data_IF_957620699712
#
_entry.id   IF_957620699712
#
_cell.length_a   1.000
_cell.length_b   1.000
_cell.length_c   1.000
_cell.angle_alpha   90.00
_cell.angle_beta   90.00
_cell.angle_gamma   90.00
#
_symmetry.space_group_name_H-M   'P 1'
#
loop_
_entity.id
_entity.type
_entity.pdbx_description
1 polymer ?
#
# COMPACT_ATOMS: atom_id res chain seq x y z
N UNK A 1 12.44 -10.46 12.81
CA UNK A 1 11.69 -8.71 13.30
C UNK A 1 12.29 -7.97 11.40
N UNK A 2 10.90 -7.46 11.47
CA UNK A 2 11.09 -6.27 10.35
C UNK A 2 10.69 -5.26 10.49
N UNK A 3 11.05 -4.38 9.80
CA UNK A 3 10.33 -2.87 9.61
C UNK A 3 9.57 -2.50 8.77
N UNK A 4 8.53 -2.42 9.16
CA UNK A 4 7.11 -1.79 8.33
C UNK A 4 7.17 -0.20 7.58
N UNK A 5 7.04 -0.15 6.76
CA UNK A 5 6.27 1.51 6.68
C UNK A 5 4.56 0.59 6.04
N UNK A 6 3.46 1.46 6.96
CA UNK A 6 2.52 0.99 6.55
C UNK A 6 1.83 2.26 6.34
N UNK A 7 1.07 2.36 5.42
CA UNK A 7 0.04 3.76 4.40
C UNK A 7 -0.91 3.38 4.72
N UNK A 8 -2.06 4.20 5.06
CA UNK A 8 -3.35 4.17 5.51
C UNK A 8 -4.19 4.46 4.07
N UNK A 9 -5.57 3.53 3.75
CA UNK A 9 -6.23 4.08 3.12
C UNK A 9 -7.27 5.24 2.73
N UNK A 10 -8.08 5.59 2.02
CA UNK A 10 -8.86 6.56 1.91
C UNK A 10 -9.60 7.27 2.74
N UNK A 11 -10.00 6.35 4.00
CA UNK A 11 -10.45 7.34 5.25
C UNK A 11 -9.58 7.69 6.14
N UNK A 12 -8.66 7.90 5.66
CA UNK A 12 -7.07 8.19 6.88
C UNK A 12 -6.77 6.94 7.74
N UNK A 13 -5.95 7.07 8.69
CA UNK A 13 -5.60 6.47 9.70
C UNK A 13 -6.70 6.19 10.76
N UNK A 14 -7.06 5.02 10.46
CA UNK A 14 -8.36 4.64 11.02
C UNK A 14 -8.14 4.13 12.03
N UNK A 15 -9.06 3.55 13.21
CA UNK A 15 -9.09 2.83 14.05
C UNK A 15 -7.85 1.19 13.70
N UNK A 16 -8.90 0.50 12.71
CA UNK A 16 -8.39 -0.44 12.09
C UNK A 16 -7.31 -0.99 11.58
N UNK A 17 -6.90 0.84 10.98
CA UNK A 17 -5.12 0.65 9.90
C UNK A 17 -4.13 0.32 11.43
N UNK A 18 -4.56 1.01 12.68
CA UNK A 18 -3.47 1.20 14.03
C UNK A 18 -3.99 -0.42 14.61
N UNK A 19 -5.08 -0.85 14.44
CA UNK A 19 -4.99 -2.34 15.13
C UNK A 19 -4.46 -3.14 14.61
N UNK A 20 -4.57 -2.71 12.71
CA UNK A 20 -3.51 -4.17 12.13
C UNK A 20 -2.22 -4.06 12.54
N UNK A 21 -1.53 -2.24 12.33
CA UNK A 21 -0.12 -2.49 12.70
C UNK A 21 0.04 -2.75 14.40
N UNK A 22 -0.71 -2.57 15.08
CA UNK A 22 -0.76 -3.46 16.35
C UNK A 22 -0.46 -4.90 16.38
N UNK A 23 -1.28 -5.56 15.60
CA UNK A 23 -1.08 -6.80 15.48
C UNK A 23 -0.38 -7.14 14.91
N UNK A 24 0.55 -6.54 13.38
CA UNK A 24 1.97 -6.84 13.77
C UNK A 24 3.29 -6.26 14.53
N UNK A 25 3.02 -5.29 15.63
CA UNK A 25 3.76 -5.10 16.22
C UNK A 25 3.98 -5.94 17.60
N UNK A 26 2.64 -6.88 17.76
CA UNK A 26 2.58 -8.04 18.87
C UNK A 26 3.25 -9.36 18.65
N UNK A 27 3.79 -9.42 16.68
CA UNK A 27 4.17 -10.22 16.32
C UNK A 27 5.95 -9.96 16.44
N UNK A 28 5.76 -9.12 16.64
CA UNK A 28 7.70 -8.43 16.69
C UNK A 28 8.43 -7.49 15.80
N UNK A 29 7.11 -7.24 15.03
CA UNK A 29 7.79 -6.25 14.37
C UNK A 29 7.82 -4.60 14.75
N UNK A 30 8.53 -3.83 13.95
CA UNK A 30 8.76 -2.82 14.24
C UNK A 30 7.67 -1.72 13.26
N UNK A 31 6.58 -1.36 13.54
CA UNK A 31 6.01 -0.73 11.86
C UNK A 31 5.56 0.51 12.33
N UNK A 32 5.96 1.36 11.57
CA UNK A 32 5.74 3.21 11.15
C UNK A 32 4.36 2.99 10.13
N UNK A 33 3.23 4.24 11.25
CA UNK A 33 1.93 4.35 10.83
C UNK A 33 2.16 6.00 10.45
N UNK A 34 2.41 6.34 9.08
CA UNK A 34 2.32 7.97 9.00
C UNK A 34 0.94 8.27 8.91
N UNK A 35 0.47 9.28 9.21
CA UNK A 35 -1.00 9.97 9.13
C UNK A 35 -0.73 10.97 7.29
N UNK A 36 -0.93 11.16 6.40
CA UNK A 36 -1.32 11.18 5.28
C UNK A 36 -2.15 12.53 5.25
N UNK A 37 -3.15 12.34 6.56
CA UNK A 37 -4.33 13.25 6.42
C UNK A 37 -4.22 14.73 7.29
N UNK A 38 -3.17 14.43 8.19
CA UNK A 38 -3.13 15.56 9.11
C UNK A 38 -3.68 15.22 10.24
N UNK A 39 -4.52 14.84 10.53
CA UNK A 39 -5.59 14.71 11.81
C UNK A 39 -6.71 13.79 11.91
N UNK A 40 -6.73 13.77 9.91
CA UNK A 40 -8.53 13.25 9.54
C UNK A 40 -8.45 12.10 9.57
N UNK A 41 -9.86 12.00 9.76
CA UNK A 41 -10.61 10.86 9.64
C UNK A 41 -11.91 10.67 8.76
N UNK A 42 -12.09 9.87 8.11
CA UNK A 42 -13.33 10.12 7.21
C UNK A 42 -14.29 8.72 7.79
N UNK A 43 -15.62 8.44 7.65
CA UNK A 43 -16.57 7.91 8.03
C UNK A 43 -16.88 7.18 6.72
N UNK A 44 -16.75 7.64 5.66
CA UNK A 44 -17.11 7.41 4.16
C UNK A 44 -16.21 7.55 2.87
N UNK A 45 -15.50 6.51 1.72
CA UNK A 45 -14.47 6.44 1.17
C UNK A 45 -14.76 8.09 0.07
N UNK A 46 -16.33 8.24 -0.15
CA UNK A 46 -16.64 9.92 -0.96
C UNK A 46 -16.07 10.84 0.02
N UNK A 47 -16.42 10.62 0.98
CA UNK A 47 -15.43 11.78 2.22
C UNK A 47 -13.76 12.15 1.90
N UNK A 48 -13.24 11.38 1.61
CA UNK A 48 -12.13 10.80 1.85
C UNK A 48 -11.88 11.34 0.50
N UNK A 49 -12.57 10.85 -0.69
CA UNK A 49 -12.13 10.90 -2.28
C UNK A 49 -11.73 12.87 -2.28
N UNK A 50 -13.65 13.34 -1.45
CA UNK A 50 -13.51 14.56 -1.66
C UNK A 50 -12.21 15.27 -1.36
N UNK A 51 -11.48 14.98 0.42
CA UNK A 51 -10.44 15.87 0.37
C UNK A 51 -9.71 15.56 -0.44
N UNK A 52 -9.08 14.28 -0.64
CA UNK A 52 -7.71 14.39 -1.58
C UNK A 52 -7.85 14.61 -3.17
N UNK A 53 -9.47 14.98 -3.22
CA UNK A 53 -9.42 15.99 -4.65
C UNK A 53 -8.88 17.37 -4.30
N UNK A 54 -9.11 17.52 -3.33
CA UNK A 54 -8.97 19.26 -2.32
C UNK A 54 -7.43 19.01 -2.34
N UNK A 55 -6.62 18.52 -1.82
CA UNK A 55 -5.13 18.75 -1.56
C UNK A 55 -4.50 17.92 -2.47
N UNK A 56 -5.32 17.40 -3.42
CA UNK A 56 -4.55 16.52 -4.53
C UNK A 56 -3.95 15.09 -4.48
N UNK A 57 -4.34 14.50 -5.33
CA UNK A 57 -3.87 12.82 -5.30
C UNK A 57 -2.37 12.71 -5.01
N UNK A 58 -1.73 13.35 -5.75
CA UNK A 58 0.02 13.45 -6.42
C UNK A 58 0.24 13.79 -4.56
N UNK A 59 0.02 14.97 -4.07
CA UNK A 59 0.59 15.71 -2.84
C UNK A 59 -0.06 14.30 -1.58
N UNK A 60 -0.43 13.61 -1.96
CA UNK A 60 -1.38 12.76 -0.90
C UNK A 60 -0.16 11.63 -1.02
N UNK A 61 0.06 11.02 -1.89
CA UNK A 61 1.17 10.15 -2.13
C UNK A 61 2.27 10.90 -2.04
N UNK A 62 2.73 11.78 -2.23
CA UNK A 62 3.99 12.47 -1.95
C UNK A 62 4.59 12.66 -0.71
N UNK A 63 2.93 12.71 0.13
CA UNK A 63 3.18 13.06 2.14
C UNK A 63 3.74 11.68 2.18
N UNK A 64 3.34 10.13 1.92
CA UNK A 64 3.69 8.84 1.83
C UNK A 64 4.90 8.44 1.67
N UNK A 65 5.72 9.14 0.79
CA UNK A 65 7.01 9.19 0.05
C UNK A 65 7.83 9.62 0.75
N UNK A 66 7.40 10.73 1.04
CA UNK A 66 8.36 11.71 2.28
C UNK A 66 8.27 11.10 3.49
N UNK A 67 7.04 10.54 4.38
CA UNK A 67 7.60 9.28 5.43
C UNK A 67 8.50 8.74 5.73
N UNK A 68 9.03 8.32 4.49
CA UNK A 68 9.65 6.93 3.92
C UNK A 68 11.35 7.85 4.81
N UNK A 69 11.32 8.81 4.19
CA UNK A 69 13.04 9.75 4.88
C UNK A 69 12.99 9.85 6.24
N UNK A 70 14.65 9.64 6.38
CA UNK A 70 14.83 9.48 7.96
C UNK A 70 14.64 8.12 8.48
N UNK A 71 13.95 7.48 7.63
CA UNK A 71 13.83 5.62 8.35
C UNK A 71 14.95 4.81 7.18
N UNK A 72 15.29 4.08 8.15
CA UNK A 72 16.42 2.54 7.18
C UNK A 72 15.49 2.66 6.07
N UNK A 73 16.92 2.00 4.88
CA UNK A 73 16.28 1.79 3.77
C UNK A 73 15.49 0.10 3.47
N UNK A 74 15.87 -0.75 4.86
CA UNK A 74 15.44 -2.21 5.08
C UNK A 74 14.07 -2.42 5.31
N UNK A 75 13.32 -1.69 4.33
CA UNK A 75 11.71 -1.43 4.83
C UNK A 75 10.40 -2.34 4.14
N UNK A 76 10.04 -2.87 4.78
CA UNK A 76 8.60 -3.71 4.22
C UNK A 76 7.93 -2.24 3.85
N UNK A 77 7.22 -1.95 2.71
CA UNK A 77 6.50 -0.92 2.40
C UNK A 77 4.77 -1.63 1.98
N UNK A 78 4.34 -1.58 2.92
CA UNK A 78 2.67 -1.91 3.21
C UNK A 78 1.38 -0.50 2.62
N UNK A 79 0.71 -1.53 2.15
CA UNK A 79 0.04 0.27 2.04
C UNK A 79 -1.90 -0.36 1.42
N UNK A 80 -2.67 0.67 2.34
CA UNK A 80 -3.73 0.09 1.80
C UNK A 80 -4.59 0.46 0.96
N UNK A 81 -5.00 0.35 -0.25
CA UNK A 81 -5.97 0.75 -1.12
C UNK A 81 -5.03 2.37 -1.75
N UNK A 82 -5.95 3.25 -1.64
CA UNK A 82 -4.65 4.78 -1.80
C UNK A 82 -3.54 4.57 -1.29
N UNK A 83 -3.22 3.87 0.12
CA UNK A 83 -1.83 3.87 0.20
C UNK A 83 -0.91 2.99 -0.37
N UNK A 84 -1.67 2.09 -1.44
CA UNK A 84 -0.34 1.45 -2.33
C UNK A 84 0.16 2.62 -3.39
N UNK A 85 -0.39 3.66 -3.90
CA UNK A 85 0.40 4.34 -4.40
C UNK A 85 1.95 4.52 -3.92
N UNK A 86 2.11 5.19 -2.88
CA UNK A 86 3.15 5.62 -2.36
C UNK A 86 4.16 4.51 -1.75
N UNK A 87 3.23 3.18 -1.40
CA UNK A 87 4.12 1.76 -1.12
C UNK A 87 4.72 1.25 -2.03
N UNK A 88 3.66 1.01 -3.19
CA UNK A 88 4.55 0.63 -4.43
C UNK A 88 5.51 1.20 -5.00
N UNK A 89 5.35 2.54 -5.17
CA UNK A 89 6.41 3.24 -5.49
C UNK A 89 8.08 3.56 -5.05
N UNK A 90 7.14 3.12 -3.66
CA UNK A 90 9.36 3.26 -2.46
C UNK A 90 9.27 1.43 -3.15
N UNK A 91 8.64 0.98 -2.93
CA UNK A 91 9.11 -0.67 -3.11
C UNK A 91 10.19 -0.45 -4.40
N UNK A 92 9.40 -0.05 -5.62
CA UNK A 92 10.13 0.18 -6.62
C UNK A 92 11.21 1.16 -6.86
N UNK A 93 11.26 1.73 -6.30
CA UNK A 93 12.49 2.94 -6.29
C UNK A 93 13.50 3.48 -5.30
N UNK A 94 12.97 2.95 -3.84
CA UNK A 94 13.75 3.10 -2.81
C UNK A 94 14.84 1.91 -2.69
N UNK A 95 16.17 2.25 -2.45
CA UNK A 95 16.90 1.11 -2.75
C UNK A 95 17.15 0.41 -1.22
N UNK A 96 17.29 -0.68 -0.97
CA UNK A 96 17.48 -1.91 -0.16
C UNK A 96 15.78 -2.63 0.30
N UNK A 97 14.57 -2.03 -0.33
CA UNK A 97 13.39 -2.39 -0.34
C UNK A 97 13.44 -4.02 0.00
N UNK A 98 12.94 -4.63 1.38
CA UNK A 98 12.97 -5.89 1.53
C UNK A 98 11.65 -6.57 1.17
N UNK A 99 10.44 -6.25 0.38
CA UNK A 99 9.22 -6.55 0.10
C UNK A 99 8.06 -5.25 0.06
N UNK A 100 7.27 -5.87 -0.39
CA UNK A 100 5.72 -5.41 -0.91
C UNK A 100 4.78 -5.70 -0.24
N UNK A 101 3.71 -5.01 0.84
CA UNK A 101 2.43 -5.96 0.88
C UNK A 101 1.47 -4.28 0.55
N UNK A 102 0.63 -4.94 -0.55
CA UNK A 102 -0.51 -4.50 -1.13
C UNK A 102 -1.83 -4.60 -0.98
N UNK A 103 -2.79 -4.16 -0.52
CA UNK A 103 -3.83 -4.38 -0.04
C UNK A 103 -5.20 -3.48 -0.74
N UNK A 104 -5.66 -4.68 -1.19
CA UNK A 104 -6.85 -3.45 -2.40
C UNK A 104 -6.82 -3.05 -4.12
N UNK A 105 -5.52 -2.77 -3.32
CA UNK A 105 -5.01 -1.87 -5.41
C UNK A 105 -3.70 -2.73 -5.53
N UNK A 106 -3.56 -2.72 -6.80
CA UNK A 106 -2.20 -2.62 -7.27
C UNK A 106 -2.00 -1.77 -8.92
N UNK A 107 -0.52 -1.54 -9.01
CA UNK A 107 -0.55 -0.16 -9.88
C UNK A 107 0.77 -1.30 -10.91
N UNK A 108 0.10 -1.26 -12.36
CA UNK A 108 0.92 -1.66 -13.18
C UNK A 108 2.03 -1.46 -12.99
N UNK A 109 3.40 -2.25 -12.57
CA UNK A 109 4.47 -1.82 -12.46
C UNK A 109 5.51 -0.75 -13.55
N UNK A 110 4.77 -1.10 -14.91
CA UNK A 110 5.67 0.16 -15.70
C UNK A 110 5.38 1.02 -15.51
N UNK A 111 4.35 1.98 -14.52
CA UNK A 111 3.58 3.12 -14.70
C UNK A 111 5.30 4.25 -13.46
N UNK A 112 5.54 2.83 -12.85
CA UNK A 112 6.53 3.28 -11.81
C UNK A 112 8.28 3.18 -12.46
N UNK A 113 8.19 2.67 -12.92
CA UNK A 113 9.24 2.02 -14.35
C UNK A 113 9.00 0.74 -14.00
N UNK A 114 10.82 -0.18 -13.43
CA UNK A 114 10.68 -1.71 -13.50
C UNK A 114 10.73 -2.06 -11.84
N UNK A 115 10.17 -3.45 -11.70
CA UNK A 115 10.00 -3.77 -10.52
C UNK A 115 11.66 -4.28 -10.35
N UNK A 116 12.42 -4.15 -9.16
CA UNK A 116 13.39 -4.40 -8.72
C UNK A 116 13.75 -6.13 -8.37
N UNK A 117 14.97 -6.45 -8.41
CA UNK A 117 14.87 -8.07 -8.65
C UNK A 117 14.97 -7.92 -7.12
N UNK A 118 14.67 -9.46 -6.81
CA UNK A 118 14.80 -9.90 -5.11
C UNK A 118 14.26 -9.11 -4.26
N UNK A 119 13.27 -8.28 -5.03
CA UNK A 119 11.84 -7.23 -3.90
C UNK A 119 10.18 -8.37 -3.98
N UNK A 120 10.35 -9.30 -2.88
CA UNK A 120 9.09 -10.07 -2.83
C UNK A 120 7.68 -9.31 -3.31
N UNK A 121 6.69 -9.41 -3.40
CA UNK A 121 5.47 -8.63 -3.02
C UNK A 121 4.32 -9.70 -2.75
N UNK A 122 3.79 -9.13 -2.15
CA UNK A 122 2.07 -10.18 -1.84
C UNK A 122 1.21 -8.88 -2.02
N UNK A 123 0.15 -9.26 -3.14
CA UNK A 123 -1.35 -8.93 -2.93
C UNK A 123 -1.89 -9.06 -2.48
N UNK A 124 -3.21 -8.85 -1.92
CA UNK A 124 -4.10 -9.10 -1.17
C UNK A 124 -5.35 -8.54 -1.46
N UNK A 125 -6.52 -9.21 -1.97
CA UNK A 125 -7.53 -8.30 -2.78
C UNK A 125 -8.59 -9.54 -1.98
N UNK A 126 -10.39 -8.74 -2.62
CA UNK A 126 -11.75 -9.86 -2.73
C UNK A 126 -11.91 -9.39 -3.78
N UNK A 127 -12.40 -10.89 -4.06
CA UNK A 127 -12.60 -11.65 -5.92
C UNK A 127 -13.93 -10.97 -6.12
N UNK A 128 -14.57 -9.87 -5.35
CA UNK A 128 -15.67 -9.07 -6.14
C UNK A 128 -15.91 -7.84 -5.15
N UNK A 129 -14.64 -7.00 -5.16
CA UNK A 129 -14.02 -5.98 -4.84
C UNK A 129 -14.06 -4.66 -5.85
N UNK A 130 -15.37 -3.91 -6.02
CA UNK A 130 -15.92 -3.36 -7.13
C UNK A 130 -14.86 -2.25 -7.27
N UNK A 131 -13.86 -1.81 -6.30
CA UNK A 131 -12.32 -1.17 -6.65
C UNK A 131 -11.61 -2.05 -7.64
N UNK A 132 -10.86 -2.92 -7.02
CA UNK A 132 -10.23 -3.84 -7.16
C UNK A 132 -10.08 -4.72 -8.91
N UNK A 133 -11.27 -5.18 -8.45
CA UNK A 133 -12.07 -5.93 -9.53
C UNK A 133 -12.34 -5.47 -10.79
N UNK A 134 -13.24 -4.18 -10.36
CA UNK A 134 -13.85 -2.96 -11.18
C UNK A 134 -13.46 -2.33 -11.88
N UNK A 135 -12.73 -1.64 -11.15
CA UNK A 135 -11.67 0.05 -11.84
C UNK A 135 -10.18 -1.18 -12.58
N UNK A 136 -10.16 -2.64 -12.44
CA UNK A 136 -8.76 -3.45 -13.27
C UNK A 136 -7.95 -3.37 -12.81
N UNK A 137 -7.76 -3.11 -11.66
CA UNK A 137 -5.99 -3.39 -10.95
C UNK A 137 -6.27 -5.09 -11.01
N UNK A 138 -6.69 -6.03 -10.79
CA UNK A 138 -7.05 -7.42 -10.68
C UNK A 138 -5.72 -7.66 -11.98
N UNK A 139 -6.04 -7.39 -13.27
CA UNK A 139 -5.37 -7.73 -14.50
C UNK A 139 -3.72 -7.23 -14.64
N UNK A 140 -3.52 -6.38 -14.28
CA UNK A 140 -1.86 -6.01 -13.78
C UNK A 140 -1.50 -7.25 -12.46
N UNK A 141 -2.06 -7.09 -11.88
CA UNK A 141 -1.48 -8.06 -10.52
C UNK A 141 -1.99 -9.38 -11.15
N UNK A 142 -2.33 -10.04 -11.65
CA UNK A 142 -2.68 -11.17 -12.41
C UNK A 142 -1.09 -11.92 -13.15
N UNK A 143 -0.89 -10.34 -14.27
CA UNK A 143 0.31 -10.59 -15.18
C UNK A 143 1.27 -10.25 -14.54
N UNK A 144 1.64 -9.62 -13.27
CA UNK A 144 2.60 -9.56 -12.44
C UNK A 144 3.42 -10.91 -11.81
N UNK A 145 2.48 -11.33 -11.18
CA UNK A 145 2.65 -12.73 -10.12
C UNK A 145 2.85 -13.49 -11.39
N UNK A 146 2.03 -13.89 -12.26
CA UNK A 146 2.39 -15.22 -13.30
C UNK A 146 3.44 -15.15 -13.80
N UNK A 147 4.35 -13.94 -13.97
CA UNK A 147 5.96 -13.76 -14.62
C UNK A 147 6.99 -13.67 -13.38
N UNK A 148 6.59 -14.03 -11.91
CA UNK A 148 7.18 -14.25 -10.89
C UNK A 148 7.24 -15.31 -10.07
N UNK A 149 8.47 -15.48 -9.55
CA UNK A 149 8.27 -16.70 -8.21
C UNK A 149 8.07 -16.00 -6.74
N UNK A 150 9.07 -14.39 -6.83
CA UNK A 150 9.08 -13.89 -5.35
C UNK A 150 7.49 -12.90 -5.53
N UNK A 151 6.64 -13.41 -6.17
CA UNK A 151 5.02 -12.57 -6.14
C UNK A 151 4.16 -13.58 -6.18
N UNK A 152 2.96 -13.28 -5.32
CA UNK A 152 1.84 -13.84 -4.93
C UNK A 152 0.55 -13.19 -4.54
N UNK A 153 -0.13 -13.22 -5.82
CA UNK A 153 -1.52 -12.93 -5.67
C UNK A 153 -2.78 -13.37 -4.66
N UNK A 154 -3.30 -13.02 -3.67
CA UNK A 154 -4.34 -13.36 -2.83
C UNK A 154 -5.45 -12.49 -2.95
N UNK A 155 -6.79 -14.02 -3.55
CA UNK A 155 -7.82 -13.23 -3.43
C UNK A 155 -9.14 -14.27 -2.40
N UNK A 156 -9.48 -13.19 -1.80
CA UNK A 156 -10.23 -13.73 -0.66
C UNK A 156 -12.01 -13.87 -1.30
N UNK A 157 -12.77 -14.34 -0.65
CA UNK A 157 -14.06 -14.28 -1.10
C UNK A 157 -14.68 -13.32 -0.69
N UNK A 158 -15.56 -12.54 -1.93
CA UNK A 158 -15.95 -11.28 -1.08
C UNK A 158 -15.77 -9.78 -1.54
N UNK A 159 -16.16 -8.59 -0.92
CA UNK A 159 -15.97 -7.41 -1.80
C UNK A 159 -15.87 -6.57 -0.41
#
# INVERSE_FOLDING_TARGET
MAQVLLIHHIQGLTPGILDFAGALRAAGHVVHTPDLFEGRTFASIEQGQAYCGEVGFEEVTARGIRAAEGLPTDLVYAGFSLGVMAAQQLAQHRPGARGALLYHSFVDPAYFGEWPAGVPAQIHAMDADPFFVGEGDIEPAQAFVSGRDDAQLFLYPGS
#
